data_IF_436515167037
#
_entry.id   IF_436515167037
#
_cell.length_a   1.000
_cell.length_b   1.000
_cell.length_c   1.000
_cell.angle_alpha   90.00
_cell.angle_beta   90.00
_cell.angle_gamma   90.00
#
_symmetry.space_group_name_H-M   'P 1'
#
loop_
_entity.id
_entity.type
_entity.pdbx_description
1 polymer ?
#
# COMPACT_ATOMS: atom_id res chain seq x y z
N UNK A 1 3.22 9.50 -30.45
CA UNK A 1 1.99 9.27 -29.27
C UNK A 1 2.49 8.32 -28.37
N UNK A 2 3.19 8.53 -27.61
CA UNK A 2 3.58 7.45 -26.45
C UNK A 2 2.51 6.02 -25.84
N UNK A 3 2.42 5.25 -25.68
CA UNK A 3 1.70 4.10 -25.53
C UNK A 3 2.14 4.14 -24.26
N UNK A 4 1.46 4.14 -22.93
CA UNK A 4 2.40 3.33 -21.94
C UNK A 4 2.17 1.78 -21.76
N UNK A 5 3.74 1.52 -21.67
CA UNK A 5 3.60 0.12 -21.76
C UNK A 5 3.85 -0.27 -19.85
N UNK A 6 2.96 -0.76 -19.50
CA UNK A 6 2.85 -1.34 -18.14
C UNK A 6 3.50 -3.04 -18.73
N UNK A 7 4.75 -2.61 -18.54
CA UNK A 7 5.25 -4.62 -18.92
C UNK A 7 6.76 -4.54 -17.92
N UNK A 8 6.88 -5.21 -16.96
CA UNK A 8 8.52 -5.95 -16.57
C UNK A 8 9.52 -5.18 -16.09
N UNK A 9 9.38 -5.29 -14.72
CA UNK A 9 9.92 -4.66 -13.36
C UNK A 9 10.97 -6.41 -13.73
N UNK A 10 11.43 -6.47 -14.46
CA UNK A 10 12.97 -7.40 -13.95
C UNK A 10 14.23 -6.42 -14.23
N UNK A 11 14.82 -5.72 -13.14
CA UNK A 11 16.26 -5.43 -12.91
C UNK A 11 16.47 -5.44 -11.86
N UNK A 12 17.86 -5.73 -11.62
CA UNK A 12 18.66 -6.18 -10.55
C UNK A 12 18.66 -4.84 -9.88
N UNK A 13 17.78 -3.82 -8.86
CA UNK A 13 17.51 -2.69 -8.42
C UNK A 13 17.78 -2.88 -7.10
N UNK A 14 18.88 -2.82 -5.77
CA UNK A 14 18.57 -2.81 -4.93
C UNK A 14 17.51 -2.05 -3.83
N UNK A 15 16.37 -2.72 -4.00
CA UNK A 15 15.74 -2.46 -2.49
C UNK A 15 14.28 -3.39 -2.46
N UNK A 16 15.35 -4.16 -1.38
CA UNK A 16 14.88 -5.71 -1.00
C UNK A 16 13.61 -5.98 -1.03
N UNK A 17 13.29 -6.64 -1.82
CA UNK A 17 11.62 -7.33 -1.11
C UNK A 17 10.92 -6.72 -1.04
N UNK A 18 10.51 -5.85 -1.63
CA UNK A 18 8.96 -5.30 -2.10
C UNK A 18 8.34 -6.36 -2.62
N UNK A 19 7.15 -6.79 -1.88
CA UNK A 19 6.21 -7.55 -2.35
C UNK A 19 5.64 -7.14 -3.24
N UNK A 20 5.92 -6.67 -4.46
CA UNK A 20 4.96 -6.23 -5.52
C UNK A 20 4.04 -7.15 -5.87
N UNK A 21 2.55 -6.34 -4.90
CA UNK A 21 1.52 -6.79 -5.41
C UNK A 21 1.19 -7.16 -7.09
N UNK A 22 1.22 -8.45 -6.99
CA UNK A 22 1.15 -8.86 -8.43
C UNK A 22 -0.48 -8.48 -9.16
N UNK A 23 -0.32 -7.23 -9.46
CA UNK A 23 -1.22 -6.14 -10.32
C UNK A 23 -1.51 -6.54 -11.87
N UNK A 24 -0.56 -7.97 -11.88
CA UNK A 24 -0.91 -8.26 -13.66
C UNK A 24 -2.43 -9.15 -13.58
N UNK A 25 -3.08 -9.69 -12.45
CA UNK A 25 -4.30 -10.82 -12.58
C UNK A 25 -5.43 -10.29 -12.19
N UNK A 26 -5.68 -8.52 -11.79
CA UNK A 26 -6.73 -7.95 -11.31
C UNK A 26 -6.38 -7.80 -10.13
N UNK A 27 -8.02 -7.36 -9.10
CA UNK A 27 -7.48 -6.47 -8.15
C UNK A 27 -7.04 -7.70 -6.85
N UNK A 28 -5.94 -7.57 -6.32
CA UNK A 28 -4.94 -8.24 -5.56
C UNK A 28 -6.15 -9.08 -4.38
N UNK A 29 -5.83 -10.17 -4.15
CA UNK A 29 -6.39 -10.56 -2.65
C UNK A 29 -6.12 -9.94 -1.51
N UNK A 30 -7.32 -9.66 -0.89
CA UNK A 30 -7.58 -9.14 0.77
C UNK A 30 -6.71 -9.46 0.96
N UNK A 31 -5.62 -10.90 1.30
CA UNK A 31 -4.99 -11.02 2.05
C UNK A 31 -3.80 -10.52 1.96
N UNK A 32 -3.53 -10.43 0.33
CA UNK A 32 -2.14 -9.74 -0.19
C UNK A 32 -2.25 -7.82 0.68
N UNK A 33 -3.45 -7.24 0.19
CA UNK A 33 -3.66 -6.13 0.44
C UNK A 33 -3.14 -5.90 1.79
N UNK A 34 -3.99 -7.20 3.38
CA UNK A 34 -3.58 -6.85 4.52
C UNK A 34 -2.10 -6.91 4.75
N UNK A 35 -1.46 -7.91 4.14
CA UNK A 35 0.04 -8.03 4.08
C UNK A 35 1.38 -6.92 3.73
N UNK A 36 0.42 -6.12 2.87
CA UNK A 36 1.46 -4.60 2.18
C UNK A 36 0.72 -3.87 3.40
N UNK A 37 0.15 -3.83 3.84
CA UNK A 37 -0.62 -3.06 5.16
C UNK A 37 -0.19 -2.88 6.46
N UNK A 38 0.37 -4.33 6.56
CA UNK A 38 1.12 -4.67 7.91
C UNK A 38 2.96 -4.00 7.56
N UNK A 39 3.05 -4.45 6.76
CA UNK A 39 4.77 -3.91 5.94
C UNK A 39 4.82 -2.36 5.93
N UNK A 40 3.61 -2.07 5.69
CA UNK A 40 3.45 -0.01 5.98
C UNK A 40 3.32 0.42 6.89
N UNK A 41 2.96 -0.25 7.62
CA UNK A 41 3.09 -0.18 9.45
C UNK A 41 4.24 -0.36 10.12
N UNK A 42 4.76 -1.36 10.01
CA UNK A 42 6.06 -1.76 10.34
C UNK A 42 7.59 -0.65 9.56
N UNK A 43 7.17 -0.51 8.14
CA UNK A 43 8.00 0.72 8.08
C UNK A 43 7.86 2.07 8.52
N UNK A 44 6.31 2.34 8.40
CA UNK A 44 6.07 3.89 9.50
C UNK A 44 6.58 4.12 10.53
N UNK A 45 6.49 2.26 11.88
CA UNK A 45 6.91 2.52 13.49
C UNK A 45 8.61 2.74 13.11
N UNK A 46 9.33 1.93 11.92
CA UNK A 46 10.73 2.65 12.11
C UNK A 46 11.11 3.91 11.26
N UNK A 47 10.40 4.30 10.53
CA UNK A 47 10.87 5.62 9.98
C UNK A 47 9.93 6.52 10.29
N UNK A 48 8.64 6.53 10.40
CA UNK A 48 7.66 7.61 10.94
C UNK A 48 6.86 7.38 11.49
N UNK A 49 7.37 7.41 13.34
CA UNK A 49 6.45 6.56 14.48
C UNK A 49 5.00 7.14 14.59
N UNK A 50 4.98 9.05 13.97
CA UNK A 50 3.86 9.74 14.61
C UNK A 50 2.71 9.23 13.60
N UNK A 51 3.08 8.50 12.59
CA UNK A 51 2.30 7.96 11.11
C UNK A 51 1.97 6.68 11.44
N UNK A 52 2.18 6.02 12.45
CA UNK A 52 1.80 4.31 12.77
C UNK A 52 0.20 4.62 12.65
N UNK A 53 -0.35 5.43 13.17
CA UNK A 53 -1.44 5.43 13.84
C UNK A 53 -2.48 5.32 12.09
N UNK A 54 -1.80 5.87 10.98
CA UNK A 54 -2.58 5.64 9.79
C UNK A 54 -2.72 4.47 9.31
N UNK A 55 -1.22 4.31 9.31
CA UNK A 55 -1.09 2.16 8.71
C UNK A 55 -2.13 1.36 9.46
N UNK A 56 -2.40 1.53 11.20
CA UNK A 56 -3.27 0.99 11.57
C UNK A 56 -5.07 0.70 11.20
N UNK A 57 -5.43 2.60 10.76
CA UNK A 57 -6.24 2.49 10.15
C UNK A 57 -6.38 1.80 9.01
N UNK A 58 -5.51 1.48 8.13
CA UNK A 58 -5.41 0.81 6.82
C UNK A 58 -5.81 -0.66 7.38
N UNK A 59 -4.76 -1.18 8.01
CA UNK A 59 -5.34 -2.92 8.46
C UNK A 59 -6.65 -2.71 9.32
N UNK A 60 -6.85 -1.77 9.65
CA UNK A 60 -8.32 -2.07 10.47
C UNK A 60 -9.36 -1.93 9.22
N UNK A 61 -9.20 -1.18 8.51
CA UNK A 61 -10.07 -0.94 7.52
C UNK A 61 -10.11 -2.76 6.86
N UNK A 62 -9.34 -2.83 6.05
CA UNK A 62 -8.85 -4.25 5.61
C UNK A 62 -9.77 -5.40 6.62
N UNK A 63 -9.55 -5.31 8.10
CA UNK A 63 -9.62 -6.53 8.81
C UNK A 63 -11.03 -6.40 9.05
N UNK A 64 -11.89 -5.53 8.96
CA UNK A 64 -13.38 -5.09 8.83
C UNK A 64 -13.91 -5.99 7.92
N UNK A 65 -13.35 -5.67 6.83
CA UNK A 65 -13.90 -6.16 5.59
C UNK A 65 -13.79 -7.32 5.33
N UNK A 66 -12.81 -8.30 6.00
CA UNK A 66 -12.24 -9.64 5.70
C UNK A 66 -13.40 -10.57 7.11
N UNK A 67 -13.83 -9.02 7.58
CA UNK A 67 -15.08 -10.12 8.95
C UNK A 67 -16.20 -9.68 8.44
N UNK A 68 -16.81 -8.86 7.58
CA UNK A 68 -17.86 -8.38 7.09
C UNK A 68 -18.42 -9.30 6.02
N UNK A 69 -17.07 -9.68 5.25
CA UNK A 69 -17.17 -10.13 3.78
C UNK A 69 -17.44 -8.93 2.61
N UNK A 70 -17.46 -7.60 2.83
CA UNK A 70 -17.80 -6.57 2.43
C UNK A 70 -16.14 -5.92 1.71
N UNK A 71 -16.75 -5.23 0.41
CA UNK A 71 -15.58 -4.40 -0.18
C UNK A 71 -14.85 -3.12 1.05
N UNK A 72 -13.69 -3.30 0.80
CA UNK A 72 -12.75 -2.08 1.60
C UNK A 72 -13.56 -0.84 1.35
N UNK A 73 -13.26 -0.29 2.87
CA UNK A 73 -13.41 0.92 2.49
C UNK A 73 -12.92 1.93 1.99
N UNK A 74 -12.33 2.33 0.76
CA UNK A 74 -11.88 2.88 -0.27
C UNK A 74 -11.76 4.16 0.07
N UNK A 75 -12.38 4.81 0.27
CA UNK A 75 -12.38 6.51 1.06
C UNK A 75 -11.67 6.40 2.55
N UNK A 76 -11.55 5.46 3.24
CA UNK A 76 -10.89 5.44 4.36
C UNK A 76 -9.53 5.31 4.48
N UNK A 77 -9.29 3.91 3.52
CA UNK A 77 -7.84 3.69 3.35
C UNK A 77 -7.58 4.92 2.22
N UNK A 78 -8.01 5.56 1.84
CA UNK A 78 -7.68 6.67 0.10
C UNK A 78 -7.29 8.02 1.67
N UNK A 79 -7.90 8.30 2.09
CA UNK A 79 -7.75 9.69 3.07
C UNK A 79 -6.36 9.06 4.04
N UNK A 80 -6.13 7.60 4.94
CA UNK A 80 -4.92 7.16 5.49
C UNK A 80 -3.72 6.99 4.56
N UNK A 81 -4.02 6.80 3.58
CA UNK A 81 -2.59 6.89 2.69
C UNK A 81 -1.89 8.31 2.00
N UNK A 82 -2.74 9.44 1.91
CA UNK A 82 -3.06 10.60 1.80
C UNK A 82 -2.33 11.89 2.81
N UNK A 83 -2.79 11.40 3.83
CA UNK A 83 -1.99 11.72 5.35
C UNK A 83 -0.44 10.91 5.49
N UNK A 84 -0.73 9.79 5.34
CA UNK A 84 1.00 9.20 5.58
C UNK A 84 1.88 10.19 4.01
N UNK A 85 1.03 10.38 2.79
CA UNK A 85 2.15 10.82 1.43
C UNK A 85 2.40 12.33 2.10
N UNK A 86 1.40 12.98 2.39
CA UNK A 86 1.71 14.30 3.60
C UNK A 86 2.81 14.13 4.39
N UNK A 87 2.55 13.11 5.14
CA UNK A 87 3.66 13.37 6.40
C UNK A 87 4.82 12.76 6.17
N UNK A 88 4.96 11.77 5.11
CA UNK A 88 5.83 10.80 5.42
C UNK A 88 7.12 11.24 4.40
N UNK A 89 8.36 11.75 4.56
CA UNK A 89 9.63 12.21 3.81
C UNK A 89 9.68 11.23 2.67
N UNK A 90 9.95 12.45 1.77
CA UNK A 90 10.27 11.69 0.31
C UNK A 90 11.86 10.45 0.49
N UNK A 91 11.42 9.44 -0.36
CA UNK A 91 12.51 8.33 -0.40
C UNK A 91 12.35 7.51 1.13
N UNK A 92 11.33 7.23 1.93
CA UNK A 92 11.10 6.36 2.82
C UNK A 92 10.28 5.41 2.00
N UNK A 93 10.52 4.00 2.59
CA UNK A 93 10.37 2.58 2.45
C UNK A 93 8.23 2.70 2.63
N UNK A 94 7.90 3.12 3.59
CA UNK A 94 6.37 3.95 3.84
C UNK A 94 5.92 4.64 2.78
N UNK A 95 6.54 5.21 1.76
CA UNK A 95 5.65 5.82 1.05
C UNK A 95 5.79 4.95 -0.70
N UNK A 96 6.88 4.17 -0.80
CA UNK A 96 6.75 2.95 -1.58
C UNK A 96 5.55 1.99 -1.06
N UNK A 97 5.78 1.55 -0.17
CA UNK A 97 4.12 1.38 0.15
C UNK A 97 2.64 1.84 -0.32
N UNK A 98 2.95 2.82 0.42
CA UNK A 98 1.94 3.59 0.01
C UNK A 98 1.23 3.55 -1.70
N UNK A 99 2.55 4.11 -2.11
CA UNK A 99 2.09 3.95 -3.56
C UNK A 99 1.74 2.92 -4.10
N UNK A 100 2.16 1.30 -3.86
CA UNK A 100 1.71 0.40 -4.24
C UNK A 100 0.37 -0.55 -3.95
N UNK A 101 -0.56 0.10 -2.82
CA UNK A 101 -1.38 0.30 -2.06
C UNK A 101 -2.58 1.07 -2.84
N UNK A 102 -1.74 2.54 -3.23
CA UNK A 102 -3.05 3.19 -3.85
C UNK A 102 -3.13 2.66 -5.80
N UNK A 103 -2.28 1.96 -6.39
CA UNK A 103 -1.79 1.10 -7.87
C UNK A 103 -2.96 0.29 -7.63
N UNK A 104 -2.62 -0.77 -6.31
CA UNK A 104 -3.77 -1.90 -6.31
C UNK A 104 -5.23 -1.87 -5.94
N UNK A 105 -5.18 -0.53 -5.37
CA UNK A 105 -7.00 0.08 -4.92
C UNK A 105 -7.16 1.02 -6.59
N UNK A 106 -6.75 1.55 -6.96
CA UNK A 106 -7.15 1.93 -8.65
C UNK A 106 -7.54 3.34 -8.21
N UNK A 107 -6.65 3.68 -7.49
CA UNK A 107 -7.24 5.10 -6.98
C UNK A 107 -6.38 6.47 -7.29
#
# INVERSE_FOLDING_TARGET
>A
MSTYDYGHVNGPGQYGEFVALDLTHGTPPLEALIAVSARLTEALRRECPGLVRQGQIIEAAFAESADDGLPPNRGRIRSALDDICIGASAGTASLAYTRQLVQALGL
#
